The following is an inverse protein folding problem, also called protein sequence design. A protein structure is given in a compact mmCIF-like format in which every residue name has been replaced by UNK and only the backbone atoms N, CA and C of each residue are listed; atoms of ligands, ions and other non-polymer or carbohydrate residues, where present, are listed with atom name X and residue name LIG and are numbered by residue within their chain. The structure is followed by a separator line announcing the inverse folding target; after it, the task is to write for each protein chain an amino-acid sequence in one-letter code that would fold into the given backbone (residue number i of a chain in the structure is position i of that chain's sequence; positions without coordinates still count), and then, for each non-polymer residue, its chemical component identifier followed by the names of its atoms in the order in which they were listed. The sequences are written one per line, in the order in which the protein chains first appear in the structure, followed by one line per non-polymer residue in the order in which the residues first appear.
data_IF_028488162956
#
_entry.id   IF_028488162956
#
_cell.length_a   1.000
_cell.length_b   1.000
_cell.length_c   1.000
_cell.angle_alpha   90.00
_cell.angle_beta   90.00
_cell.angle_gamma   90.00
#
_symmetry.space_group_name_H-M   'P 1'
#
loop_
_entity.id
_entity.type
_entity.pdbx_description
1 polymer ?
#
# COMPACT_ATOMS: atom_id res chain seq x y z
N UNK A 1 19.31 14.83 11.01
CA UNK A 1 18.36 13.08 11.44
C UNK A 1 17.46 12.72 10.75
N UNK A 2 17.27 11.29 10.97
CA UNK A 2 15.93 10.69 10.69
C UNK A 2 15.48 10.18 12.17
N UNK A 3 14.41 10.63 11.92
CA UNK A 3 13.42 10.24 13.48
C UNK A 3 12.47 9.37 13.44
N UNK A 4 11.66 9.40 12.28
CA UNK A 4 11.05 8.25 12.25
C UNK A 4 10.83 8.34 10.67
N UNK A 5 10.25 6.60 9.93
CA UNK A 5 10.84 6.12 8.57
C UNK A 5 9.10 5.14 8.73
N UNK A 6 8.58 5.67 7.64
CA UNK A 6 7.53 4.70 6.90
C UNK A 6 8.10 3.65 5.69
N UNK A 7 8.11 2.80 5.76
CA UNK A 7 8.57 2.17 4.42
C UNK A 7 7.01 0.75 4.04
N UNK A 8 6.95 1.22 3.15
CA UNK A 8 5.31 0.21 2.51
C UNK A 8 6.21 -0.51 1.44
N UNK A 9 5.75 -1.59 1.98
CA UNK A 9 5.68 -2.93 0.59
C UNK A 9 3.82 -3.04 -0.09
N UNK A 10 4.05 -2.58 -1.21
CA UNK A 10 2.94 -2.97 -2.23
C UNK A 10 2.78 -4.52 -2.14
N UNK A 11 1.50 -4.84 -2.02
CA UNK A 11 1.41 -6.09 -2.08
C UNK A 11 1.90 -7.28 -3.26
N UNK A 12 2.25 -8.37 -3.66
CA UNK A 12 2.43 -8.50 -5.06
C UNK A 12 1.41 -8.91 -5.78
N UNK A 13 1.44 -9.67 -6.88
CA UNK A 13 0.44 -9.88 -7.58
C UNK A 13 -0.61 -10.57 -7.04
N UNK A 14 -2.21 -10.15 -6.54
CA UNK A 14 -3.11 -11.17 -6.54
C UNK A 14 -4.15 -11.53 -7.53
N UNK A 15 -4.54 -13.09 -7.46
CA UNK A 15 -5.20 -13.66 -8.37
C UNK A 15 -6.47 -12.58 -9.31
N UNK A 16 -7.09 -11.39 -7.68
CA UNK A 16 -7.95 -10.45 -8.32
C UNK A 16 -7.31 -9.51 -9.46
N UNK A 17 -5.96 -9.20 -9.17
CA UNK A 17 -5.58 -8.09 -10.16
C UNK A 17 -5.25 -8.92 -11.54
N UNK A 18 -4.10 -10.71 -11.62
CA UNK A 18 -4.58 -11.05 -12.74
C UNK A 18 -5.94 -10.76 -13.65
N UNK A 19 -7.37 -11.26 -12.79
CA UNK A 19 -8.21 -11.41 -13.37
C UNK A 19 -9.39 -10.42 -13.55
N UNK A 20 -8.65 -9.40 -13.30
CA UNK A 20 -9.25 -8.17 -13.41
C UNK A 20 -10.53 -7.73 -12.89
N UNK A 21 -10.78 -8.05 -11.82
CA UNK A 21 -11.53 -8.26 -11.00
C UNK A 21 -11.42 -7.44 -9.77
N UNK A 22 -12.02 -6.79 -9.02
CA UNK A 22 -12.42 -5.87 -7.71
C UNK A 22 -12.07 -6.92 -6.75
N UNK A 23 -11.12 -6.73 -5.86
CA UNK A 23 -10.84 -8.32 -4.97
C UNK A 23 -11.28 -7.32 -3.21
N UNK A 24 -12.25 -7.90 -3.44
CA UNK A 24 -12.57 -7.09 -1.75
C UNK A 24 -12.24 -8.13 -0.88
N UNK A 25 -12.86 -7.94 0.59
CA UNK A 25 -12.57 -9.07 1.44
C UNK A 25 -13.49 -10.28 1.03
N UNK A 26 -14.10 -10.18 0.49
CA UNK A 26 -15.00 -11.29 0.45
C UNK A 26 -14.60 -12.27 -0.76
N UNK A 27 -13.98 -11.93 -1.96
CA UNK A 27 -13.23 -12.40 -2.69
C UNK A 27 -12.25 -12.60 -2.94
N UNK A 28 -11.24 -11.71 -2.45
CA UNK A 28 -9.49 -12.00 -2.00
C UNK A 28 -9.25 -13.27 -1.93
N UNK A 29 -8.84 -14.06 -2.94
CA UNK A 29 -8.31 -15.30 -2.57
C UNK A 29 -6.81 -15.56 -2.83
N UNK A 30 -6.15 -14.29 -2.52
CA UNK A 30 -4.85 -14.39 -2.18
C UNK A 30 -3.35 -14.04 -3.40
N UNK A 31 -2.43 -14.10 -2.71
CA UNK A 31 -1.45 -13.86 -4.18
C UNK A 31 -1.03 -15.24 -5.05
N UNK A 32 -0.65 -14.35 -6.31
CA UNK A 32 -0.34 -15.78 -7.34
C UNK A 32 1.02 -16.02 -7.45
N UNK A 33 1.26 -16.83 -7.96
CA UNK A 33 2.85 -17.55 -7.58
C UNK A 33 3.69 -16.41 -8.42
N UNK A 34 3.72 -15.74 -9.33
CA UNK A 34 4.45 -14.02 -9.51
C UNK A 34 4.19 -13.17 -8.27
N UNK A 35 3.14 -12.87 -7.48
CA UNK A 35 3.10 -12.39 -6.13
C UNK A 35 3.67 -13.01 -4.99
N UNK A 36 3.69 -14.14 -4.71
CA UNK A 36 4.67 -14.59 -3.76
C UNK A 36 6.36 -14.18 -3.90
N UNK A 37 6.71 -14.59 -5.57
CA UNK A 37 7.94 -14.30 -5.54
C UNK A 37 8.70 -12.56 -5.64
N UNK A 38 7.26 -12.00 -6.34
CA UNK A 38 8.11 -10.65 -6.12
C UNK A 38 7.69 -10.16 -4.59
N UNK A 39 6.97 -10.42 -3.72
CA UNK A 39 7.33 -10.55 -1.86
C UNK A 39 8.84 -10.87 -1.85
N UNK A 40 8.71 -11.89 -2.31
CA UNK A 40 10.11 -12.76 -1.41
C UNK A 40 11.53 -11.80 -1.80
N UNK A 41 11.30 -11.04 -2.89
CA UNK A 41 12.37 -10.15 -2.99
C UNK A 41 12.46 -9.38 -2.67
N UNK A 42 11.29 -8.30 -2.06
CA UNK A 42 11.36 -7.46 -1.29
C UNK A 42 12.10 -7.73 -0.19
N UNK A 43 11.20 -8.74 0.46
CA UNK A 43 11.34 -9.10 1.86
C UNK A 43 13.19 -9.86 1.91
N UNK A 44 13.83 -10.20 0.90
CA UNK A 44 15.12 -10.24 1.00
C UNK A 44 16.19 -8.86 1.36
N UNK A 45 15.72 -7.75 0.05
CA UNK A 45 16.26 -6.78 0.50
C UNK A 45 16.01 -5.94 1.70
N UNK A 46 14.68 -6.22 2.07
CA UNK A 46 14.62 -5.64 3.16
C UNK A 46 14.98 -6.42 4.84
N UNK A 47 15.06 -7.42 4.50
CA UNK A 47 16.48 -8.45 5.69
C UNK A 47 17.61 -7.93 5.71
N UNK A 48 18.22 -7.40 4.58
CA UNK A 48 19.67 -7.25 4.80
C UNK A 48 19.54 -5.67 5.21
N UNK A 49 18.23 -4.55 5.06
CA UNK A 49 18.56 -3.61 5.39
C UNK A 49 17.82 -3.51 6.89
N UNK A 50 16.78 -4.55 7.12
CA UNK A 50 16.58 -5.06 8.54
C UNK A 50 17.91 -5.20 9.75
N UNK A 51 19.09 -6.18 9.13
CA UNK A 51 20.13 -6.07 9.94
C UNK A 51 20.86 -5.35 10.51
N UNK A 52 21.09 -4.15 9.90
CA UNK A 52 22.02 -3.14 9.76
C UNK A 52 21.24 -1.84 10.70
N UNK A 53 20.17 -1.54 10.27
CA UNK A 53 18.53 -0.65 10.97
C UNK A 53 17.51 -1.35 11.38
N UNK A 54 17.06 -1.90 12.00
CA UNK A 54 15.74 -2.47 12.69
C UNK A 54 14.76 -1.70 12.22
N UNK A 55 13.79 -2.77 11.85
CA UNK A 55 12.47 -2.20 11.76
C UNK A 55 11.38 -2.50 13.39
N UNK A 56 10.74 -1.77 13.48
CA UNK A 56 10.47 -1.35 15.37
C UNK A 56 8.60 -2.21 15.79
N UNK A 57 8.22 -2.11 13.84
CA UNK A 57 7.09 -3.09 13.74
C UNK A 57 6.76 -3.13 12.53
N UNK A 58 5.88 -3.92 12.23
CA UNK A 58 5.26 -4.77 10.56
C UNK A 58 4.15 -4.67 11.00
N UNK A 59 3.26 -4.03 10.09
CA UNK A 59 1.71 -3.73 10.03
C UNK A 59 1.38 -4.49 8.86
N UNK A 60 0.22 -5.23 8.62
CA UNK A 60 -0.69 -5.66 7.74
C UNK A 60 -2.26 -4.91 7.27
N UNK A 61 -3.00 -5.15 6.39
CA UNK A 61 -4.12 -5.01 6.71
C UNK A 61 -4.69 -6.35 6.11
N UNK A 62 -5.82 -6.44 6.69
CA UNK A 62 -6.81 -7.76 7.01
C UNK A 62 -6.95 -8.67 5.85
N UNK A 63 -6.86 -7.96 4.35
CA UNK A 63 -7.25 -8.93 3.38
C UNK A 63 -6.06 -10.05 3.23
N UNK A 64 -6.53 -10.99 2.62
CA UNK A 64 -5.89 -12.62 2.24
C UNK A 64 -4.06 -11.93 1.60
N UNK A 65 -4.24 -11.29 0.57
CA UNK A 65 -3.05 -11.02 -0.30
C UNK A 65 -2.33 -10.10 0.70
N UNK A 66 -2.95 -9.30 1.82
CA UNK A 66 -2.02 -8.25 2.63
C UNK A 66 -1.07 -9.37 3.75
N UNK A 67 -1.86 -10.27 4.38
CA UNK A 67 -1.91 -10.66 5.24
C UNK A 67 -0.69 -11.71 4.94
N UNK A 68 -0.60 -12.64 3.44
CA UNK A 68 0.38 -13.26 3.03
C UNK A 68 1.77 -12.74 2.79
N UNK A 69 1.55 -10.91 2.01
CA UNK A 69 2.63 -10.36 2.20
C UNK A 69 3.33 -10.38 3.68
N UNK A 70 2.54 -9.74 3.94
CA UNK A 70 2.98 -9.74 5.72
C UNK A 70 3.33 -10.58 6.54
N UNK A 71 3.13 -11.75 6.51
CA UNK A 71 3.53 -13.13 6.26
C UNK A 71 5.08 -13.57 5.92
N UNK A 72 5.27 -12.89 4.63
CA UNK A 72 6.55 -13.34 3.93
C UNK A 72 7.65 -12.10 4.82
N UNK A 73 7.07 -11.13 4.66
CA UNK A 73 8.12 -9.99 5.22
C UNK A 73 8.73 -10.86 7.15
N UNK A 74 7.29 -10.93 7.76
CA UNK A 74 7.44 -11.16 8.95
C UNK A 74 8.45 -12.46 9.41
N UNK A 75 8.00 -13.80 8.09
CA UNK A 75 9.57 -14.65 8.20
C UNK A 75 10.72 -14.11 8.42
N UNK A 76 11.26 -13.30 7.18
CA UNK A 76 12.45 -13.08 6.78
C UNK A 76 12.74 -12.10 7.61
N UNK A 77 12.30 -11.26 8.09
CA UNK A 77 12.44 -10.03 9.54
C UNK A 77 13.26 -10.44 10.80
N UNK A 78 12.02 -12.33 11.25
CA UNK A 78 12.01 -12.41 12.41
C UNK A 78 10.79 -11.33 13.14
N UNK A 79 10.33 -10.34 12.53
CA UNK A 79 9.28 -9.24 12.95
C UNK A 79 8.12 -9.83 13.01
N UNK A 80 7.64 -9.86 14.16
CA UNK A 80 6.15 -9.87 14.43
C UNK A 80 5.20 -9.03 13.73
N UNK A 81 4.04 -9.62 13.14
CA UNK A 81 2.97 -8.93 12.05
C UNK A 81 1.85 -8.73 12.80
N UNK A 82 1.46 -7.27 12.88
CA UNK A 82 0.39 -6.79 13.33
C UNK A 82 -0.98 -6.70 12.39
N UNK A 83 -2.02 -7.19 12.65
CA UNK A 83 -3.11 -6.82 11.19
C UNK A 83 -3.91 -5.57 12.20
N UNK A 84 -3.70 -4.73 11.30
CA UNK A 84 -4.50 -3.50 11.16
C UNK A 84 -5.93 -3.42 10.43
N UNK A 85 -7.16 -3.12 10.85
CA UNK A 85 -7.67 -2.94 10.40
C UNK A 85 -8.05 -1.77 9.13
N UNK A 86 -7.70 -0.81 9.82
CA UNK A 86 -7.46 0.61 8.99
C UNK A 86 -6.77 0.61 7.46
N UNK A 87 -5.92 -0.96 7.22
CA UNK A 87 -4.78 -0.54 6.42
C UNK A 87 -6.11 -1.61 5.14
N UNK A 88 -7.22 -1.70 5.56
CA UNK A 88 -8.16 -2.60 4.23
C UNK A 88 -8.16 -2.31 3.44
N UNK A 89 -7.81 -1.18 2.34
CA UNK A 89 -7.79 -0.82 1.54
C UNK A 89 -9.58 -0.01 1.44
N UNK A 90 -10.19 0.25 0.31
CA UNK A 90 -11.43 0.81 -0.13
C UNK A 90 -12.36 -0.20 0.14
N UNK A 91 -13.86 0.17 0.68
CA UNK A 91 -14.74 -0.62 0.57
C UNK A 91 -15.34 -1.13 -0.54
N UNK A 92 -15.57 -1.82 -1.00
CA UNK A 92 -16.16 -1.89 -2.72
C UNK A 92 -17.55 -2.17 -2.49
N UNK A 93 -17.92 -2.57 -1.63
CA UNK A 93 -20.02 -2.61 -1.44
C UNK A 93 -19.84 -3.75 -2.40
N UNK A 94 -21.62 -3.54 -3.28
CA UNK A 94 -21.32 -4.49 -4.59
C UNK A 94 -21.15 -5.46 -5.49
N UNK A 95 -19.48 -3.90 -5.42
CA UNK A 95 -18.86 -4.32 -6.40
C UNK A 95 -17.62 -5.28 -6.35
N UNK A 96 -17.54 -5.90 -5.22
CA UNK A 96 -16.65 -6.88 -4.81
C UNK A 96 -16.58 -8.19 -5.89
N UNK A 97 -15.84 -9.03 -6.41
CA UNK A 97 -15.76 -9.97 -7.08
C UNK A 97 -16.16 -9.47 -8.39
N UNK A 98 -17.04 -8.12 -8.87
CA UNK A 98 -16.69 -7.84 -10.35
C UNK A 98 -15.98 -7.63 -10.82
N UNK A 99 -15.77 -7.49 -12.79
CA UNK A 99 -15.21 -7.00 -13.02
C UNK A 99 -14.65 -5.36 -12.90
N UNK A 100 -13.65 -4.92 -12.78
CA UNK A 100 -13.22 -3.54 -13.00
C UNK A 100 -13.47 -2.83 -14.53
N UNK A 101 -14.04 -3.21 -15.61
CA UNK A 101 -14.42 -3.02 -16.77
C UNK A 101 -16.08 -2.63 -16.44
N UNK A 102 -16.77 -3.83 -15.33
CA UNK A 102 -18.00 -3.19 -15.47
C UNK A 102 -18.33 -2.38 -14.38
N UNK A 103 -17.13 -2.51 -13.55
CA UNK A 103 -17.63 -1.15 -12.27
C UNK A 103 -17.18 0.28 -12.80
N UNK A 104 -16.40 0.34 -13.66
CA UNK A 104 -15.99 1.47 -14.37
C UNK A 104 -16.86 1.90 -15.24
N UNK A 105 -17.39 1.19 -15.79
CA UNK A 105 -18.76 1.03 -16.99
C UNK A 105 -19.59 1.73 -16.50
N UNK A 106 -20.37 1.50 -15.18
CA UNK A 106 -21.59 1.59 -14.24
C UNK A 106 -21.45 2.80 -13.48
N UNK A 107 -20.31 3.46 -13.27
CA UNK A 107 -19.47 4.44 -12.84
C UNK A 107 -19.28 5.35 -13.05
N UNK A 108 -19.38 5.79 -14.50
CA UNK A 108 -18.39 6.38 -15.72
C UNK A 108 -17.33 6.97 -15.31
N UNK A 109 -16.69 6.07 -15.38
CA UNK A 109 -14.68 5.97 -14.45
C UNK A 109 -14.91 5.15 -13.08
N UNK A 110 -13.42 5.97 -12.84
CA UNK A 110 -12.98 5.05 -11.57
C UNK A 110 -12.92 5.20 -10.57
N UNK A 111 -13.16 4.49 -9.65
CA UNK A 111 -13.37 5.63 -7.86
C UNK A 111 -12.66 7.15 -7.91
N UNK A 112 -11.71 7.73 -8.65
CA UNK A 112 -11.12 8.88 -8.82
C UNK A 112 -11.77 9.76 -9.83
N UNK A 113 -12.10 9.20 -11.02
CA UNK A 113 -13.44 9.99 -11.87
C UNK A 113 -14.18 10.87 -11.08
N UNK A 114 -15.13 10.09 -10.12
CA UNK A 114 -16.00 11.28 -9.33
C UNK A 114 -16.01 11.03 -7.17
N UNK A 115 -14.77 11.77 -7.23
CA UNK A 115 -14.27 11.05 -5.56
C UNK A 115 -15.07 11.32 -4.16
N UNK A 116 -16.21 12.18 -5.03
CA UNK A 116 -17.02 12.25 -3.77
C UNK A 116 -18.19 10.94 -4.01
N UNK A 117 -18.66 10.95 -5.62
CA UNK A 117 -19.54 9.86 -5.58
C UNK A 117 -19.49 8.28 -5.16
N UNK A 118 -20.20 7.23 -4.83
CA UNK A 118 -19.72 5.56 -4.72
C UNK A 118 -19.29 5.44 -6.10
N UNK A 119 -19.05 4.18 -6.26
CA UNK A 119 -18.44 3.69 -7.50
C UNK A 119 -18.97 2.51 -7.28
N UNK A 120 -20.17 1.87 -6.48
CA UNK A 120 -20.92 1.35 -6.26
C UNK A 120 -22.06 1.10 -4.78
N UNK A 121 -23.10 0.65 -4.99
CA UNK A 121 -24.05 0.42 -3.60
C UNK A 121 -23.07 -0.03 -2.39
N UNK A 122 -22.91 0.80 -1.57
CA UNK A 122 -22.19 0.22 -0.14
C UNK A 122 -20.57 0.54 -0.48
N UNK A 123 -20.13 0.92 -1.31
CA UNK A 123 -18.56 1.29 -1.23
C UNK A 123 -18.33 2.70 -0.42
N UNK A 124 -17.19 2.86 -0.50
CA UNK A 124 -16.41 4.55 -0.09
C UNK A 124 -17.06 5.20 -1.14
N UNK A 125 -16.39 6.54 -1.03
CA UNK A 125 -16.58 7.37 -1.88
C UNK A 125 -14.98 7.11 -2.00
N UNK A 126 -14.09 8.28 -3.10
CA UNK A 126 -12.54 7.89 -3.45
C UNK A 126 -12.00 8.79 -2.09
N UNK A 127 -12.65 10.23 -1.49
CA UNK A 127 -12.23 11.28 -0.76
C UNK A 127 -12.61 10.55 0.28
N UNK A 128 -13.64 10.00 0.70
CA UNK A 128 -14.28 9.35 2.07
C UNK A 128 -13.15 8.49 2.52
N UNK A 129 -12.66 7.68 1.43
CA UNK A 129 -11.44 6.06 1.93
C UNK A 129 -10.44 6.94 1.95
N UNK A 130 -9.97 8.05 1.43
CA UNK A 130 -8.78 9.11 1.47
C UNK A 130 -8.66 9.31 3.00
N UNK A 131 -9.86 10.14 2.94
CA UNK A 131 -9.96 10.68 4.86
C UNK A 131 -9.55 9.65 5.68
N UNK A 132 -10.36 8.71 5.54
CA UNK A 132 -10.67 7.75 6.62
C UNK A 132 -9.57 6.68 6.92
N UNK A 133 -8.64 6.43 6.00
CA UNK A 133 -7.38 6.19 6.02
C UNK A 133 -6.30 6.87 6.35
N UNK A 134 -6.33 8.20 5.97
CA UNK A 134 -5.58 9.01 6.65
C UNK A 134 -5.32 9.40 7.73
N UNK A 135 -6.64 9.48 8.60
CA UNK A 135 -7.04 9.14 9.86
C UNK A 135 -6.21 8.50 10.54
N UNK A 136 -6.42 7.62 10.13
CA UNK A 136 -6.04 6.01 10.73
C UNK A 136 -4.62 5.94 10.60
N UNK A 137 -3.61 6.59 9.54
CA UNK A 137 -2.51 6.50 9.09
C UNK A 137 -1.65 7.25 10.12
N UNK A 138 -2.27 8.33 10.19
CA UNK A 138 -1.69 9.82 11.28
C UNK A 138 -2.05 9.33 12.62
N UNK A 139 -2.73 8.67 13.49
CA UNK A 139 -2.86 7.98 14.61
C UNK A 139 -1.76 7.06 14.48
N UNK A 140 -1.91 6.52 13.96
CA UNK A 140 -0.12 5.26 13.89
C UNK A 140 1.06 5.96 13.87
N UNK A 141 1.17 6.74 13.08
CA UNK A 141 2.27 7.58 12.95
C UNK A 141 2.90 8.77 14.58
N UNK A 142 1.71 8.83 14.88
CA UNK A 142 2.07 9.93 16.16
C UNK A 142 1.98 8.20 17.41
N UNK A 143 1.73 7.26 17.38
CA UNK A 143 2.10 6.35 18.38
C UNK A 143 3.34 6.04 18.31
N UNK A 144 4.14 5.76 17.02
CA UNK A 144 5.23 5.46 16.88
C UNK A 144 6.55 6.78 16.16
N UNK A 145 6.39 7.63 17.03
CA UNK A 145 7.37 9.02 16.69
C UNK A 145 8.88 8.03 16.99
N UNK A 146 10.04 8.27 16.45
CA UNK A 146 11.24 7.34 16.94
C UNK A 146 10.96 6.62 15.88
N UNK A 147 10.09 5.44 15.40
CA UNK A 147 10.02 4.37 14.96
C UNK A 147 10.58 4.26 13.49
N UNK A 148 11.03 3.24 12.98
CA UNK A 148 11.06 2.67 11.62
C UNK A 148 9.96 1.50 11.42
N UNK A 149 8.74 1.61 11.04
CA UNK A 149 7.80 0.82 10.24
C UNK A 149 7.63 0.48 9.24
N UNK A 150 7.70 -0.99 8.77
CA UNK A 150 6.89 -1.84 7.30
C UNK A 150 5.71 -1.83 7.60
N UNK A 151 5.07 -1.88 6.83
CA UNK A 151 3.46 -1.75 6.26
C UNK A 151 3.76 -2.94 4.75
N UNK A 152 2.85 -4.15 5.16
CA UNK A 152 2.55 -4.73 4.27
C UNK A 152 1.14 -4.28 3.47
N UNK A 153 1.08 -3.38 2.37
CA UNK A 153 0.06 -2.30 1.95
C UNK A 153 -0.44 -2.78 0.98
N UNK A 154 -1.97 -2.17 0.10
CA UNK A 154 -2.52 -1.74 -0.66
C UNK A 154 -1.85 -0.36 -1.74
N UNK A 155 -2.12 -0.64 -2.97
CA UNK A 155 -1.03 0.88 -3.62
C UNK A 155 -1.98 1.96 -2.96
N UNK A 156 -3.22 1.52 -2.73
CA UNK A 156 -4.01 2.70 -2.56
C UNK A 156 -3.81 3.05 -1.07
N UNK A 157 -3.38 3.06 0.11
CA UNK A 157 -2.66 3.05 0.95
C UNK A 157 -1.27 3.89 0.94
N UNK A 158 -0.46 3.54 0.06
CA UNK A 158 0.39 4.61 -0.42
C UNK A 158 0.27 5.86 -0.56
N UNK A 159 -0.65 5.81 -1.56
CA UNK A 159 -1.49 6.77 -2.31
C UNK A 159 -1.82 7.68 -0.64
N UNK A 160 -2.86 7.34 0.16
CA UNK A 160 -3.03 7.65 1.49
C UNK A 160 -1.64 8.71 1.84
N UNK A 161 -0.89 7.52 2.30
CA UNK A 161 0.61 8.62 2.65
C UNK A 161 1.10 9.42 1.99
N UNK A 162 1.22 9.70 0.64
CA UNK A 162 1.20 10.54 -0.04
C UNK A 162 0.08 11.70 0.02
N UNK A 163 -0.52 11.38 -0.25
CA UNK A 163 -2.25 12.94 0.55
C UNK A 163 -1.69 13.45 1.43
N UNK A 164 -1.77 12.71 2.76
CA UNK A 164 -1.47 12.51 4.04
C UNK A 164 -0.49 13.58 3.83
N UNK A 165 1.13 12.95 3.57
CA UNK A 165 2.16 13.78 3.97
C UNK A 165 2.50 14.70 2.99
N UNK A 166 2.24 14.88 1.63
CA UNK A 166 2.33 16.45 0.88
C UNK A 166 1.16 17.22 1.06
N UNK A 167 0.32 16.67 1.85
CA UNK A 167 -1.00 17.66 1.85
C UNK A 167 -1.76 18.12 0.52
N UNK A 168 -1.80 16.73 0.02
CA UNK A 168 -2.67 16.67 -1.06
C UNK A 168 -3.97 17.03 -0.74
N UNK A 169 -4.59 17.80 -1.76
CA UNK A 169 -5.98 18.46 -1.73
C UNK A 169 -6.74 17.24 -1.85
N UNK A 170 -7.87 16.83 -1.48
CA UNK A 170 -8.63 15.60 -1.78
C UNK A 170 -9.57 16.06 -3.03
N UNK A 171 -9.65 15.45 -3.89
CA UNK A 171 -10.37 15.42 -5.17
C UNK A 171 -9.18 16.02 -6.08
N UNK A 172 -8.04 16.02 -5.76
CA UNK A 172 -6.61 16.74 -6.95
C UNK A 172 -7.17 15.42 -7.94
N UNK A 173 -7.09 15.65 -8.98
CA UNK A 173 -6.55 14.61 -10.15
C UNK A 173 -5.16 14.33 -10.41
N UNK A 174 -4.32 14.98 -9.71
CA UNK A 174 -2.99 13.65 -9.64
C UNK A 174 -2.99 12.52 -9.26
N UNK A 175 -2.24 11.64 -9.82
CA UNK A 175 -2.15 10.32 -9.06
C UNK A 175 -0.47 9.84 -8.83
N UNK A 176 -0.53 8.91 -8.62
CA UNK A 176 1.06 7.83 -8.69
C UNK A 176 0.94 6.30 -8.43
N UNK A 177 1.62 5.84 -9.67
CA UNK A 177 2.23 4.72 -10.28
C UNK A 177 2.45 3.75 -8.80
N UNK A 178 1.84 3.16 -8.60
CA UNK A 178 2.51 1.83 -7.20
C UNK A 178 2.17 -0.04 -8.16
N UNK A 179 3.56 -0.17 -8.28
CA UNK A 179 3.69 -1.64 -8.89
C UNK A 179 3.70 -2.80 -7.82
N UNK A 180 3.11 -3.73 -8.35
CA UNK A 180 2.86 -5.10 -6.99
C UNK A 180 4.40 -5.14 -6.80
N UNK A 181 5.03 -5.83 -5.40
CA UNK A 181 5.91 -5.78 -4.85
C UNK A 181 6.95 -4.37 -4.63
N UNK A 182 6.59 -3.69 -5.08
CA UNK A 182 7.40 -2.63 -4.88
C UNK A 182 7.81 -1.77 -3.94
N UNK A 183 8.74 -1.05 -3.60
CA UNK A 183 8.35 -0.63 -2.03
C UNK A 183 8.70 1.24 -2.06
N UNK A 184 8.08 1.88 -0.99
CA UNK A 184 7.96 2.93 -0.62
C UNK A 184 8.50 3.81 0.05
N UNK A 185 9.37 4.86 0.38
CA UNK A 185 10.00 5.13 1.86
C UNK A 185 9.98 6.53 2.17
N UNK A 186 9.17 6.77 3.37
CA UNK A 186 9.13 8.15 3.90
C UNK A 186 9.79 8.10 4.81
N UNK A 187 10.66 9.52 4.91
CA UNK A 187 11.22 9.88 6.14
C UNK A 187 11.28 10.92 7.10
N UNK A 188 10.76 10.86 8.17
CA UNK A 188 10.92 12.52 8.98
C UNK A 188 12.10 12.41 9.38
N UNK A 189 12.47 13.87 9.00
CA UNK A 189 13.86 14.56 8.73
C UNK A 189 13.76 15.88 10.11
N UNK A 190 14.83 15.72 10.88
CA UNK A 190 14.82 16.82 12.15
C UNK A 190 16.30 17.57 11.50
N UNK A 191 16.19 18.45 11.23
CA UNK A 191 17.66 19.47 11.21
C UNK A 191 18.51 20.19 12.35
N UNK A 192 19.49 21.01 12.49
CA UNK A 192 19.95 21.90 13.26
C UNK A 192 19.45 22.72 14.08
N UNK A 193 18.09 23.25 13.03
CA UNK A 193 17.35 23.99 13.66
C UNK A 193 15.96 23.77 14.24
N UNK A 194 15.85 22.30 14.61
CA UNK A 194 14.52 21.85 15.63
C UNK A 194 13.77 21.91 14.36
N UNK A 195 13.47 22.38 12.73
CA UNK A 195 13.14 21.87 11.75
C UNK A 195 12.51 20.98 11.58
N UNK A 196 11.32 20.37 11.64
CA UNK A 196 10.62 18.80 11.22
C UNK A 196 10.02 18.64 9.55
N UNK A 197 9.95 17.92 8.58
CA UNK A 197 9.75 17.73 7.59
C UNK A 197 10.20 15.93 6.90
N UNK A 198 8.51 15.46 6.49
CA UNK A 198 9.05 14.26 6.00
C UNK A 198 9.47 14.64 4.33
N UNK A 199 10.26 13.79 3.81
CA UNK A 199 10.78 13.72 2.97
C UNK A 199 10.61 11.73 1.65
N UNK A 200 10.29 12.45 1.28
CA UNK A 200 9.56 11.08 -0.05
C UNK A 200 11.41 10.46 -0.61
N UNK A 201 11.87 9.77 0.29
CA UNK A 201 13.16 9.38 0.03
C UNK A 201 13.22 8.27 -1.15
N UNK A 202 12.11 7.40 -1.71
CA UNK A 202 11.51 6.36 -2.91
C UNK A 202 10.35 6.09 -2.78
N UNK A 203 10.30 5.84 -4.24
CA UNK A 203 8.40 5.92 -4.65
C UNK A 203 8.50 5.19 -5.81
N UNK A 204 8.14 3.72 -5.44
CA UNK A 204 7.70 2.77 -6.42
C UNK A 204 8.68 2.38 -6.80
N UNK A 205 10.25 1.70 -5.78
CA UNK A 205 11.16 1.44 -6.26
C UNK A 205 10.74 -0.47 -6.69
N UNK A 206 11.15 -0.65 -7.25
CA UNK A 206 11.37 -1.98 -7.99
C UNK A 206 12.82 -2.60 -8.11
N UNK A 207 13.68 -2.10 -7.91
CA UNK A 207 14.72 -2.44 -8.27
C UNK A 207 15.36 -3.96 -8.23
N UNK A 208 14.37 -4.55 -6.83
CA UNK A 208 15.20 -5.76 -6.40
C UNK A 208 14.15 -6.91 -7.38
N UNK A 209 12.90 -6.59 -8.32
CA UNK A 209 12.52 -7.80 -8.84
C UNK A 209 12.99 -7.96 -10.22
N UNK A 210 14.21 -7.53 -10.60
CA UNK A 210 15.14 -7.74 -11.92
C UNK A 210 14.20 -6.70 -12.61
N UNK A 211 14.43 -7.21 -14.20
CA UNK A 211 13.82 -6.70 -15.26
C UNK A 211 12.91 -7.04 -15.51
N UNK A 212 11.75 -6.76 -15.67
CA UNK A 212 11.03 -7.38 -16.05
C UNK A 212 10.48 -8.16 -17.34
N UNK A 213 10.25 -8.99 -17.12
CA UNK A 213 10.69 -10.09 -18.43
C UNK A 213 9.56 -9.76 -19.47
N UNK A 214 10.32 -9.08 -20.89
CA UNK A 214 10.06 -8.75 -22.01
C UNK A 214 8.33 -10.04 -22.18
N UNK A 215 7.59 -9.28 -22.50
CA UNK A 215 6.28 -10.49 -22.99
C UNK A 215 6.70 -9.95 -24.40
N UNK A 216 7.53 -11.14 -24.62
CA UNK A 216 7.40 -11.56 -26.57
C UNK A 216 5.62 -11.10 -26.97
N UNK A 217 4.95 -10.14 -26.99
CA UNK A 217 4.27 -9.83 -28.02
C UNK A 217 4.43 -10.95 -29.25
N UNK A 218 3.51 -11.88 -29.56
CA UNK A 218 3.23 -12.66 -30.63
C UNK A 218 1.62 -12.50 -31.21
#
# INVERSE_FOLDING_TARGET
MITTELVFVRHGEAHCNANGVVGGPATCTGLTNLGYHQVEQAADRLADEHRDRPFTALYSGPRLRLRQTGEILSQALGLPMRTAPGLGGPIHGVADGKSWTEVKTAADGGPQAHPDRPWAEGSDTWNGYLQRAGDFLHGLIDRHEGDRLLFAAHGETVIVAHTLLLAIPLGSPAGFTVSHGSITRWQHHLNRLDQRRWILDRHNDTAHLGAPAIRATS
#
